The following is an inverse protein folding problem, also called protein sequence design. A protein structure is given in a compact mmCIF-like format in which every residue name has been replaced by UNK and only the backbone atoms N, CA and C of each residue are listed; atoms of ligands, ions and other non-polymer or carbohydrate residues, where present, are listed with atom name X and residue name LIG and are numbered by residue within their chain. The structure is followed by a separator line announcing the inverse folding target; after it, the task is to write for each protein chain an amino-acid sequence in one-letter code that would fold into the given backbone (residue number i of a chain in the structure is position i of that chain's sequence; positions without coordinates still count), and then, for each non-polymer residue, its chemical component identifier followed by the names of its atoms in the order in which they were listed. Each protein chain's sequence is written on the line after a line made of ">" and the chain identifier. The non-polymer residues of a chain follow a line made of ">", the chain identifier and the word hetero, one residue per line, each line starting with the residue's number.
data_IF_869295353778
#
_entry.id   IF_869295353778
#
_cell.length_a   1.000
_cell.length_b   1.000
_cell.length_c   1.000
_cell.angle_alpha   90.00
_cell.angle_beta   90.00
_cell.angle_gamma   90.00
#
_symmetry.space_group_name_H-M   'P 1'
#
loop_
_entity.id
_entity.type
_entity.pdbx_description
1 polymer ?
#
# COMPACT_ATOMS: atom_id res chain seq x y z
N UNK A 1 31.42 10.75 -70.49
CA UNK A 1 30.39 9.93 -70.67
C UNK A 1 30.22 9.14 -69.47
N UNK A 2 29.91 9.93 -68.42
CA UNK A 2 29.58 9.28 -66.77
C UNK A 2 27.95 8.84 -67.59
N UNK A 3 27.96 7.18 -67.34
CA UNK A 3 26.86 6.42 -66.77
C UNK A 3 25.84 7.17 -65.73
N UNK A 4 24.30 7.48 -65.90
CA UNK A 4 23.78 7.63 -64.78
C UNK A 4 23.03 6.38 -64.25
N UNK A 5 24.08 5.50 -63.33
CA UNK A 5 23.05 4.63 -62.82
C UNK A 5 21.59 5.09 -62.56
N UNK A 6 20.62 4.84 -63.37
CA UNK A 6 19.26 4.56 -62.77
C UNK A 6 19.33 3.82 -61.54
N UNK A 7 18.86 4.51 -60.60
CA UNK A 7 17.87 3.66 -59.57
C UNK A 7 17.07 2.68 -60.08
N UNK A 8 17.07 1.64 -60.27
CA UNK A 8 16.13 0.68 -60.63
C UNK A 8 15.81 0.17 -59.17
N UNK A 9 14.32 0.94 -58.51
CA UNK A 9 13.59 0.20 -57.81
C UNK A 9 12.71 -0.23 -58.71
N UNK A 10 12.69 -2.17 -57.85
CA UNK A 10 12.42 -2.96 -58.60
C UNK A 10 10.59 -2.55 -58.51
N UNK A 11 9.61 -2.95 -59.78
CA UNK A 11 8.16 -2.79 -59.52
C UNK A 11 7.57 -3.18 -58.53
N UNK A 12 6.60 -2.94 -57.89
CA UNK A 12 5.90 -3.19 -56.79
C UNK A 12 5.22 -4.44 -56.71
N UNK A 13 5.28 -5.97 -56.12
CA UNK A 13 4.59 -6.64 -56.04
C UNK A 13 3.51 -6.63 -55.97
N UNK A 14 2.72 -5.63 -55.30
CA UNK A 14 1.42 -5.66 -55.17
C UNK A 14 0.71 -4.12 -55.58
N UNK A 15 -0.63 -4.36 -55.96
CA UNK A 15 -1.40 -2.96 -55.50
C UNK A 15 -1.29 -1.94 -54.24
N UNK A 16 -1.20 -0.88 -55.00
CA UNK A 16 -1.52 0.37 -54.00
C UNK A 16 -2.18 0.12 -52.45
N UNK A 17 -3.66 -0.75 -53.25
CA UNK A 17 -4.72 -0.93 -52.60
C UNK A 17 -4.10 -2.37 -51.54
N UNK A 18 -4.06 -3.20 -52.15
CA UNK A 18 -3.58 -4.40 -51.29
C UNK A 18 -2.49 -4.20 -50.29
N UNK A 19 -1.63 -3.46 -50.75
CA UNK A 19 -0.12 -3.30 -49.84
C UNK A 19 -1.27 -2.87 -48.77
N UNK A 20 -1.83 -1.43 -48.78
CA UNK A 20 -2.34 -0.98 -47.30
C UNK A 20 -3.71 -1.81 -46.65
N UNK A 21 -4.12 -2.48 -47.54
CA UNK A 21 -5.23 -3.49 -47.01
C UNK A 21 -4.21 -4.38 -46.22
N UNK A 22 -3.35 -5.29 -46.72
CA UNK A 22 -2.55 -5.86 -45.83
C UNK A 22 -1.46 -5.21 -44.41
N UNK A 23 -1.13 -4.01 -44.93
CA UNK A 23 -0.65 -3.06 -43.59
C UNK A 23 -2.11 -2.87 -42.48
N UNK A 24 -3.17 -2.78 -42.69
CA UNK A 24 -4.21 -2.51 -42.26
C UNK A 24 -4.23 -3.85 -41.14
N UNK A 25 -4.31 -5.01 -42.21
CA UNK A 25 -4.82 -6.14 -41.46
C UNK A 25 -3.67 -6.89 -40.67
N UNK A 26 -2.55 -6.28 -40.81
CA UNK A 26 -1.42 -6.90 -39.98
C UNK A 26 -1.07 -5.75 -38.26
N UNK A 27 -1.24 -4.49 -38.68
CA UNK A 27 -1.79 -4.07 -37.35
C UNK A 27 -2.82 -4.35 -36.69
N UNK A 28 -4.22 -5.17 -36.96
CA UNK A 28 -5.14 -5.31 -36.43
C UNK A 28 -4.63 -6.50 -35.94
N UNK A 29 -4.23 -7.74 -36.72
CA UNK A 29 -3.64 -9.03 -35.66
C UNK A 29 -2.32 -8.29 -34.75
N UNK A 30 -1.77 -6.91 -34.88
CA UNK A 30 -0.76 -6.75 -33.43
C UNK A 30 -1.55 -5.79 -32.67
N UNK A 31 -2.68 -5.36 -32.78
CA UNK A 31 -3.38 -4.65 -31.82
C UNK A 31 -4.49 -6.13 -31.35
N UNK A 32 -5.21 -6.97 -31.40
CA UNK A 32 -5.09 -8.02 -30.94
C UNK A 32 -4.62 -8.75 -30.16
N UNK A 33 -3.17 -8.85 -30.61
CA UNK A 33 -2.70 -10.37 -29.84
C UNK A 33 -1.99 -8.74 -28.36
N UNK A 34 -1.84 -8.29 -28.33
CA UNK A 34 -1.74 -6.72 -27.46
C UNK A 34 -2.35 -7.00 -26.64
N UNK A 35 -3.99 -6.78 -26.96
CA UNK A 35 -4.89 -6.78 -26.07
C UNK A 35 -4.84 -8.19 -25.47
N UNK A 36 -4.90 -9.67 -26.08
CA UNK A 36 -4.66 -11.21 -26.02
C UNK A 36 -3.57 -11.12 -24.48
N UNK A 37 -2.94 -10.34 -24.92
CA UNK A 37 -1.40 -10.63 -24.24
C UNK A 37 -1.61 -9.72 -22.59
N UNK A 38 -2.27 -8.58 -22.67
CA UNK A 38 -2.73 -7.77 -21.70
C UNK A 38 -4.03 -8.41 -20.53
N UNK A 39 -4.85 -9.35 -20.92
CA UNK A 39 -5.55 -9.85 -20.48
C UNK A 39 -5.02 -11.16 -19.64
N UNK A 40 -4.25 -11.75 -20.55
CA UNK A 40 -3.52 -12.90 -19.91
C UNK A 40 -2.49 -12.63 -18.64
N UNK A 41 -1.66 -11.51 -19.17
CA UNK A 41 -0.93 -10.77 -18.14
C UNK A 41 -1.82 -10.97 -16.65
N UNK A 42 -2.85 -9.87 -16.75
CA UNK A 42 -3.87 -9.59 -15.21
C UNK A 42 -4.32 -11.51 -15.06
N UNK A 43 -4.67 -12.13 -15.76
CA UNK A 43 -4.85 -13.54 -15.40
C UNK A 43 -4.07 -14.02 -14.34
N UNK A 44 -2.87 -13.86 -14.85
CA UNK A 44 -1.31 -14.88 -13.98
C UNK A 44 -0.92 -13.76 -13.16
N UNK A 45 -1.00 -12.41 -13.04
CA UNK A 45 -0.98 -11.86 -11.72
C UNK A 45 -2.22 -11.88 -10.71
N UNK A 46 -2.97 -11.91 -10.86
CA UNK A 46 -4.17 -12.46 -10.15
C UNK A 46 -3.60 -13.74 -9.22
N UNK A 47 -3.12 -14.98 -9.72
CA UNK A 47 -2.86 -16.32 -9.62
C UNK A 47 -1.33 -16.12 -9.13
N UNK A 48 -1.00 -14.90 -9.01
CA UNK A 48 0.93 -14.85 -8.13
C UNK A 48 1.82 -15.92 -9.43
N UNK A 49 0.98 -16.56 -10.77
CA UNK A 49 2.43 -17.05 -10.97
C UNK A 49 3.20 -16.31 -12.00
N UNK A 50 4.77 -16.53 -10.94
CA UNK A 50 5.99 -15.37 -12.04
C UNK A 50 6.50 -16.10 -13.03
N UNK A 51 6.62 -17.57 -12.75
CA UNK A 51 6.92 -18.70 -13.64
C UNK A 51 6.35 -18.67 -15.45
N UNK A 52 5.08 -18.89 -15.38
CA UNK A 52 4.27 -18.30 -16.43
C UNK A 52 4.26 -16.61 -16.98
N UNK A 53 4.50 -15.32 -16.21
CA UNK A 53 4.56 -14.52 -16.32
C UNK A 53 5.69 -14.46 -16.81
N UNK A 54 7.38 -14.89 -16.43
CA UNK A 54 8.38 -14.53 -17.34
C UNK A 54 8.33 -15.07 -18.51
N UNK A 55 7.84 -16.74 -19.07
CA UNK A 55 7.77 -17.67 -20.00
C UNK A 55 6.86 -16.29 -21.15
N UNK A 56 5.59 -15.95 -20.72
CA UNK A 56 4.57 -15.21 -21.41
C UNK A 56 5.45 -13.92 -21.76
N UNK A 57 6.13 -13.04 -21.28
CA UNK A 57 6.96 -12.11 -20.94
C UNK A 57 8.00 -11.83 -22.76
N UNK A 58 8.27 -13.61 -22.23
CA UNK A 58 9.70 -13.87 -23.24
C UNK A 58 9.33 -14.09 -24.70
N UNK A 59 8.07 -14.62 -25.09
CA UNK A 59 7.53 -14.86 -25.73
C UNK A 59 7.14 -13.91 -26.63
N UNK A 60 6.19 -13.00 -25.55
CA UNK A 60 5.91 -11.52 -26.25
C UNK A 60 6.82 -10.56 -26.89
N UNK A 61 8.08 -10.80 -26.31
CA UNK A 61 9.36 -10.10 -26.69
C UNK A 61 9.70 -10.58 -28.28
N UNK A 62 9.56 -12.18 -28.33
CA UNK A 62 9.93 -12.74 -29.49
C UNK A 62 8.89 -12.50 -30.89
N UNK A 63 7.61 -12.62 -30.34
CA UNK A 63 6.64 -12.04 -31.27
C UNK A 63 6.73 -10.77 -31.46
N UNK A 64 6.74 -9.71 -30.85
CA UNK A 64 6.91 -8.38 -31.07
C UNK A 64 8.12 -8.17 -32.03
N UNK A 65 9.06 -8.60 -31.76
CA UNK A 65 10.14 -8.55 -32.62
C UNK A 65 10.10 -8.79 -34.36
N UNK A 66 9.41 -10.09 -34.42
CA UNK A 66 8.91 -10.90 -35.62
C UNK A 66 7.47 -9.50 -36.24
N UNK A 67 6.98 -8.79 -35.30
CA UNK A 67 5.93 -7.90 -35.92
C UNK A 67 6.85 -6.75 -36.25
N UNK A 68 7.50 -6.22 -35.57
CA UNK A 68 8.58 -5.53 -35.74
C UNK A 68 9.78 -5.50 -37.50
N UNK A 69 10.40 -6.54 -37.60
CA UNK A 69 10.76 -7.68 -38.99
C UNK A 69 9.75 -7.31 -39.94
N UNK A 70 8.55 -7.76 -40.06
CA UNK A 70 7.80 -7.34 -40.92
C UNK A 70 7.04 -5.81 -41.07
N UNK A 71 7.19 -4.63 -40.36
CA UNK A 71 7.28 -3.97 -40.56
C UNK A 71 8.34 -3.14 -41.33
N UNK A 72 9.30 -3.35 -41.08
CA UNK A 72 11.16 -2.99 -41.53
C UNK A 72 10.74 -3.66 -43.26
N UNK A 73 10.13 -5.08 -43.76
CA UNK A 73 9.94 -5.33 -44.94
C UNK A 73 8.97 -4.27 -45.49
N UNK A 74 8.07 -4.41 -44.70
CA UNK A 74 6.38 -3.32 -45.45
C UNK A 74 6.98 -1.87 -46.05
N UNK A 75 8.20 -1.26 -45.24
CA UNK A 75 8.99 -0.18 -45.19
C UNK A 75 9.64 0.10 -46.33
N UNK A 76 10.45 -0.86 -46.44
CA UNK A 76 11.14 -1.47 -48.20
C UNK A 76 10.53 -1.56 -49.06
N UNK A 77 9.12 -2.16 -48.97
CA UNK A 77 8.64 -2.36 -50.04
C UNK A 77 7.65 -0.69 -50.42
N UNK A 78 7.35 -0.53 -49.51
CA UNK A 78 6.77 1.35 -49.70
C UNK A 78 7.60 2.00 -50.34
N UNK A 79 8.98 1.85 -50.99
CA UNK A 79 9.76 2.70 -51.75
C UNK A 79 9.56 2.37 -52.91
N UNK A 80 8.92 1.27 -52.95
CA UNK A 80 8.44 1.27 -54.68
C UNK A 80 7.16 1.81 -55.22
N UNK A 81 6.03 2.92 -54.33
CA UNK A 81 5.55 3.38 -54.04
C UNK A 81 5.35 5.24 -54.53
N UNK A 82 5.86 5.36 -56.07
CA UNK A 82 6.00 6.78 -56.29
C UNK A 82 4.94 7.65 -55.46
N UNK A 83 3.71 7.29 -55.65
CA UNK A 83 2.28 8.12 -55.15
C UNK A 83 2.12 7.86 -53.81
N UNK A 84 2.64 8.37 -53.08
CA UNK A 84 1.85 8.07 -51.33
C UNK A 84 3.75 7.60 -50.58
N UNK A 85 4.57 7.89 -51.41
CA UNK A 85 5.81 7.27 -50.25
C UNK A 85 6.06 7.51 -49.09
N UNK A 86 6.07 9.18 -49.30
CA UNK A 86 6.35 9.64 -47.37
C UNK A 86 5.16 9.12 -46.86
N UNK A 87 4.10 9.45 -47.11
CA UNK A 87 2.87 9.31 -46.00
C UNK A 87 2.88 7.70 -45.93
N UNK A 88 3.54 6.55 -46.63
CA UNK A 88 3.37 5.33 -46.11
C UNK A 88 4.43 4.93 -45.00
N UNK A 89 5.66 5.68 -45.75
CA UNK A 89 6.53 5.79 -45.13
C UNK A 89 6.88 5.98 -43.50
N UNK A 90 5.53 7.00 -43.35
CA UNK A 90 6.12 7.95 -42.16
C UNK A 90 5.08 6.82 -41.26
N UNK A 91 3.84 6.28 -41.38
CA UNK A 91 3.50 5.52 -41.12
C UNK A 91 3.85 4.49 -40.73
N UNK A 92 4.21 3.72 -41.65
CA UNK A 92 5.09 2.36 -40.77
C UNK A 92 6.31 2.73 -40.38
N UNK A 93 7.04 3.84 -40.37
CA UNK A 93 7.78 4.01 -39.46
C UNK A 93 7.34 4.53 -38.08
N UNK A 94 6.33 4.86 -38.03
CA UNK A 94 5.22 5.19 -36.62
C UNK A 94 5.09 4.00 -35.59
N UNK A 95 4.62 3.06 -36.62
CA UNK A 95 4.18 1.81 -36.40
C UNK A 95 5.42 0.73 -35.44
N UNK A 96 6.31 1.08 -36.15
CA UNK A 96 7.96 0.46 -35.60
C UNK A 96 8.51 0.73 -34.23
N UNK A 97 8.37 2.49 -34.92
CA UNK A 97 8.69 2.91 -33.47
C UNK A 97 7.69 2.70 -31.84
N UNK A 98 6.35 2.24 -32.24
CA UNK A 98 5.47 1.77 -31.29
C UNK A 98 5.78 0.68 -30.92
N UNK A 99 6.02 -0.14 -31.94
CA UNK A 99 6.31 -1.30 -31.67
C UNK A 99 7.99 -1.26 -30.48
N UNK A 100 8.65 -0.85 -30.94
CA UNK A 100 10.20 -0.40 -29.83
C UNK A 100 9.76 0.16 -28.91
N UNK A 101 8.80 0.41 -28.75
CA UNK A 101 8.93 1.82 -27.42
C UNK A 101 8.04 0.50 -26.36
N UNK A 102 7.07 -0.37 -27.05
CA UNK A 102 6.43 -1.47 -26.10
C UNK A 102 7.50 -2.74 -26.02
N UNK A 103 8.45 -2.79 -27.15
CA UNK A 103 9.58 -4.33 -26.31
C UNK A 103 10.30 -3.59 -25.42
N UNK A 104 10.22 -2.01 -24.96
CA UNK A 104 11.44 -1.54 -24.10
C UNK A 104 10.39 -2.04 -22.74
N UNK A 105 9.29 -1.51 -22.90
CA UNK A 105 8.27 -1.46 -21.56
C UNK A 105 7.91 -3.24 -21.51
N UNK A 106 8.18 -4.15 -22.59
CA UNK A 106 8.20 -5.68 -21.87
C UNK A 106 9.22 -6.30 -21.41
N UNK A 107 10.90 -5.81 -21.56
CA UNK A 107 12.06 -5.87 -21.39
C UNK A 107 12.06 -5.32 -19.50
N UNK A 108 11.27 -4.27 -19.31
CA UNK A 108 11.28 -3.93 -17.77
C UNK A 108 10.70 -4.50 -16.84
N UNK A 109 9.14 -4.79 -17.43
CA UNK A 109 8.46 -6.04 -17.47
C UNK A 109 8.96 -7.15 -16.61
N UNK A 110 9.75 -7.65 -17.70
CA UNK A 110 10.52 -8.94 -17.48
C UNK A 110 11.52 -9.08 -16.30
N UNK A 111 12.13 -7.83 -16.10
CA UNK A 111 13.42 -7.83 -15.02
C UNK A 111 12.78 -7.54 -14.02
N UNK A 112 11.45 -7.03 -14.13
CA UNK A 112 10.75 -6.90 -12.30
C UNK A 112 10.38 -7.75 -12.10
N UNK A 113 9.49 -8.92 -13.34
CA UNK A 113 8.70 -10.31 -12.63
C UNK A 113 10.01 -11.19 -12.21
N UNK A 114 11.26 -11.15 -12.75
CA UNK A 114 12.36 -12.10 -12.45
C UNK A 114 12.44 -11.67 -11.52
N UNK A 115 13.32 -10.21 -10.84
CA UNK A 115 13.33 -10.02 -9.82
C UNK A 115 12.39 -10.28 -8.19
N UNK A 116 10.95 -9.94 -8.82
CA UNK A 116 10.07 -10.25 -7.51
C UNK A 116 9.81 -12.00 -7.47
N UNK A 117 9.91 -12.61 -8.69
CA UNK A 117 10.50 -14.17 -8.38
C UNK A 117 10.86 -14.64 -7.36
N UNK A 118 12.46 -13.71 -7.88
CA UNK A 118 13.87 -13.95 -6.40
C UNK A 118 13.31 -13.91 -5.34
N UNK A 119 12.80 -12.17 -5.27
CA UNK A 119 12.83 -11.64 -3.33
C UNK A 119 11.53 -13.12 -2.68
N UNK A 120 10.20 -13.76 -3.89
CA UNK A 120 9.29 -14.60 -3.12
C UNK A 120 10.42 -15.98 -2.90
N UNK A 121 11.25 -16.02 -3.06
CA UNK A 121 12.28 -17.40 -3.02
C UNK A 121 12.90 -17.69 -2.03
N UNK A 122 13.45 -16.08 -1.52
CA UNK A 122 13.90 -15.86 -0.07
C UNK A 122 13.25 -16.02 1.58
N UNK A 123 14.46 -16.06 1.94
CA UNK A 123 13.96 -16.84 3.54
C UNK A 123 13.40 -15.14 3.95
N UNK A 124 12.83 -15.28 5.40
CA UNK A 124 12.28 -13.90 6.22
C UNK A 124 13.85 -13.37 6.44
N UNK A 125 14.96 -13.88 6.49
CA UNK A 125 15.85 -12.97 6.75
C UNK A 125 16.63 -12.39 6.05
N UNK A 126 16.70 -13.48 4.27
CA UNK A 126 17.42 -13.20 3.53
C UNK A 126 16.76 -12.13 3.02
N UNK A 127 15.48 -11.94 2.76
CA UNK A 127 14.28 -10.96 2.20
C UNK A 127 14.44 -9.50 2.81
N UNK A 128 14.69 -9.99 4.18
CA UNK A 128 15.12 -8.16 5.03
C UNK A 128 16.62 -8.17 4.64
N UNK A 129 17.71 -8.88 4.49
CA UNK A 129 18.97 -8.41 4.17
C UNK A 129 19.20 -8.46 2.95
N UNK A 130 18.48 -8.58 1.89
CA UNK A 130 17.99 -7.78 0.29
C UNK A 130 17.67 -6.71 0.62
N UNK A 131 16.30 -6.58 1.54
CA UNK A 131 16.05 -5.03 1.56
C UNK A 131 16.93 -4.16 1.97
N UNK A 132 17.76 -4.41 2.99
CA UNK A 132 18.76 -3.74 3.53
C UNK A 132 19.62 -2.94 2.15
N UNK A 133 20.10 -4.25 1.50
CA UNK A 133 21.33 -3.64 0.42
C UNK A 133 21.00 -3.49 -0.91
N UNK A 134 19.59 -3.43 -0.92
CA UNK A 134 19.21 -3.07 -2.29
C UNK A 134 18.24 -2.25 -2.56
N UNK A 135 18.26 -0.93 -2.83
CA UNK A 135 16.89 -0.18 -2.98
C UNK A 135 15.83 -0.67 -3.79
N UNK A 136 16.10 -1.10 -4.99
CA UNK A 136 15.33 -1.71 -5.78
C UNK A 136 14.37 -2.58 -5.19
N UNK A 137 15.24 -3.45 -4.37
CA UNK A 137 14.71 -4.65 -3.84
C UNK A 137 13.44 -3.99 -2.65
N UNK A 138 13.67 -3.43 -2.23
CA UNK A 138 13.38 -2.51 -1.23
C UNK A 138 11.92 -1.51 -1.34
N UNK A 139 11.92 -0.84 -2.66
CA UNK A 139 10.45 -0.62 -3.22
C UNK A 139 9.78 -1.86 -3.86
N UNK A 140 10.44 -2.74 -4.26
CA UNK A 140 9.45 -3.91 -4.72
C UNK A 140 8.67 -4.51 -3.77
N UNK A 141 9.66 -4.57 -2.47
CA UNK A 141 8.98 -5.23 -1.19
C UNK A 141 7.85 -4.72 -0.74
N UNK A 142 7.82 -3.25 -0.77
CA UNK A 142 7.02 -2.27 -0.54
C UNK A 142 6.02 -2.00 -1.46
N UNK A 143 6.19 -1.94 -2.50
CA UNK A 143 4.70 -1.98 -3.54
C UNK A 143 4.03 -3.59 -3.45
N UNK A 144 4.40 -4.75 -3.23
CA UNK A 144 4.12 -6.06 -3.09
C UNK A 144 3.40 -6.23 -1.35
N UNK A 145 1.85 -6.00 -1.61
CA UNK A 145 1.33 -6.57 0.19
C UNK A 145 1.81 -8.15 0.72
N UNK A 146 2.12 -8.64 -0.51
CA UNK A 146 2.55 -9.90 0.21
C UNK A 146 4.10 -10.11 1.02
N UNK A 147 4.63 -9.59 0.62
CA UNK A 147 6.10 -8.85 0.84
C UNK A 147 6.38 -8.37 2.29
N UNK A 148 5.26 -7.34 2.07
CA UNK A 148 5.75 -6.39 3.11
C UNK A 148 5.23 -6.99 4.44
N UNK A 149 4.38 -7.72 4.19
CA UNK A 149 3.63 -8.25 5.40
C UNK A 149 4.77 -9.08 5.76
N UNK A 150 5.83 -9.60 5.19
CA UNK A 150 6.43 -10.47 5.38
C UNK A 150 7.70 -9.80 7.05
N UNK A 151 7.48 -8.54 6.45
CA UNK A 151 8.65 -7.60 6.84
C UNK A 151 8.04 -6.73 8.05
N UNK A 152 8.40 -7.42 9.69
CA UNK A 152 8.24 -5.97 11.09
C UNK A 152 8.31 -4.94 10.99
N UNK A 153 7.14 -4.58 11.23
CA UNK A 153 7.07 -2.61 12.33
C UNK A 153 8.79 -2.41 12.45
N UNK A 154 9.58 -3.06 13.54
CA UNK A 154 11.01 -2.49 13.96
C UNK A 154 11.88 -2.97 12.54
N UNK A 155 11.92 -3.54 11.55
CA UNK A 155 12.72 -4.04 10.49
C UNK A 155 12.76 -2.65 9.47
N UNK A 156 10.80 -2.14 8.97
CA UNK A 156 10.84 -0.95 8.17
C UNK A 156 11.42 0.23 8.34
N UNK A 157 11.60 0.22 9.67
CA UNK A 157 12.56 1.65 10.05
C UNK A 157 14.20 1.84 9.35
N UNK A 158 14.35 0.24 8.60
CA UNK A 158 15.90 0.29 8.75
C UNK A 158 15.98 -0.33 7.14
N UNK A 159 14.83 0.01 6.56
CA UNK A 159 15.04 -0.59 5.03
C UNK A 159 14.90 0.69 4.03
N UNK A 160 14.68 1.39 4.59
CA UNK A 160 14.46 3.39 4.07
C UNK A 160 15.30 3.87 2.91
N UNK A 161 16.94 3.25 3.03
CA UNK A 161 17.55 3.70 2.07
C UNK A 161 17.91 5.28 2.49
N UNK A 162 17.52 5.93 3.69
CA UNK A 162 16.92 7.51 3.40
C UNK A 162 16.49 7.98 1.88
N UNK A 163 16.18 7.18 1.38
CA UNK A 163 15.10 7.89 0.22
C UNK A 163 13.54 7.85 0.00
N UNK A 164 13.25 9.35 -0.11
CA UNK A 164 11.80 10.04 0.17
C UNK A 164 10.46 8.70 -0.36
N UNK A 165 11.00 8.27 -1.68
CA UNK A 165 9.82 7.48 -2.11
C UNK A 165 9.48 6.36 -1.06
N UNK A 166 10.49 5.72 -0.68
CA UNK A 166 10.21 5.02 -0.14
C UNK A 166 9.62 5.26 1.55
N UNK A 167 10.50 6.20 2.12
CA UNK A 167 9.98 6.79 3.69
C UNK A 167 8.58 6.85 3.10
N UNK A 168 7.80 7.41 2.00
CA UNK A 168 6.45 8.18 2.03
C UNK A 168 5.42 6.90 1.77
N UNK A 169 6.35 5.63 1.24
CA UNK A 169 5.30 4.68 0.69
C UNK A 169 5.25 3.57 2.11
N UNK A 170 6.65 3.60 2.79
CA UNK A 170 5.87 3.04 4.20
C UNK A 170 5.43 3.72 4.90
N UNK A 171 5.39 5.17 5.35
CA UNK A 171 4.14 6.08 6.07
C UNK A 171 2.76 5.63 5.40
N UNK A 172 2.65 5.12 3.77
CA UNK A 172 1.54 4.84 3.54
C UNK A 172 0.91 3.49 4.31
N UNK A 173 1.53 2.63 3.91
CA UNK A 173 1.54 1.34 4.48
C UNK A 173 1.22 1.23 6.29
N UNK A 174 1.62 1.70 6.93
CA UNK A 174 1.88 2.21 8.14
C UNK A 174 0.88 3.18 8.92
N UNK A 175 0.10 3.58 7.91
CA UNK A 175 -1.17 4.52 7.96
C UNK A 175 -2.36 3.76 7.72
N UNK A 176 -1.99 2.22 7.62
CA UNK A 176 -3.03 1.36 7.07
C UNK A 176 -3.41 0.13 8.10
N UNK A 177 -2.19 0.50 9.12
CA UNK A 177 -2.13 -0.55 10.11
C UNK A 177 -3.08 -0.31 11.60
N UNK A 178 -3.04 -0.46 12.05
CA UNK A 178 -3.68 0.04 13.90
C UNK A 178 -2.48 0.69 14.36
N UNK A 179 -3.44 1.76 14.73
CA UNK A 179 -2.67 3.17 15.95
C UNK A 179 -1.94 2.57 16.73
N UNK A 180 -0.96 1.98 17.29
CA UNK A 180 -0.63 1.73 18.69
C UNK A 180 0.96 2.34 18.92
N UNK A 181 1.42 2.28 20.10
CA UNK A 181 2.22 3.18 20.27
C UNK A 181 3.95 2.59 19.60
N UNK A 182 3.88 1.46 19.04
CA UNK A 182 4.61 0.99 17.89
C UNK A 182 4.89 2.12 16.50
N UNK A 183 3.03 1.87 16.29
CA UNK A 183 3.17 2.94 15.28
C UNK A 183 3.51 4.37 14.97
N UNK A 184 3.17 4.83 16.23
CA UNK A 184 3.65 6.19 16.66
C UNK A 184 5.19 6.34 16.51
N UNK A 185 6.34 5.40 17.25
CA UNK A 185 7.10 5.22 17.16
C UNK A 185 8.19 5.06 15.84
N UNK A 186 7.13 4.33 14.68
CA UNK A 186 7.77 4.71 13.43
C UNK A 186 7.41 5.43 12.67
N UNK A 187 6.61 6.35 13.08
CA UNK A 187 6.24 7.63 11.94
C UNK A 187 7.28 8.60 12.96
N UNK A 188 7.66 8.40 13.95
CA UNK A 188 8.51 9.74 14.94
C UNK A 188 9.79 9.18 14.03
N UNK A 189 10.71 7.98 13.87
CA UNK A 189 11.48 7.32 13.14
C UNK A 189 11.41 8.24 12.18
N UNK A 190 10.36 7.63 11.06
CA UNK A 190 10.41 8.31 9.37
C UNK A 190 10.84 9.52 8.99
N UNK A 191 10.28 10.72 10.26
CA UNK A 191 9.89 11.83 10.05
C UNK A 191 11.37 12.32 10.86
N UNK A 192 12.17 11.82 11.45
CA UNK A 192 13.65 12.12 11.41
C UNK A 192 14.49 11.80 10.30
N UNK A 193 14.33 11.08 9.37
CA UNK A 193 14.82 10.31 8.42
C UNK A 193 14.55 11.34 7.05
N UNK A 194 13.20 12.45 7.13
CA UNK A 194 13.25 12.83 5.74
C UNK A 194 13.87 14.66 6.00
N UNK A 195 14.45 15.37 5.22
CA UNK A 195 14.90 16.57 5.17
C UNK A 195 14.06 17.41 5.12
N UNK A 196 12.84 17.66 4.21
CA UNK A 196 12.05 18.56 3.60
C UNK A 196 11.09 19.15 4.42
N UNK A 197 10.29 20.29 4.54
CA UNK A 197 9.02 19.93 5.56
C UNK A 197 7.82 19.72 4.79
N UNK A 198 7.81 19.48 3.36
CA UNK A 198 6.66 19.11 2.99
C UNK A 198 6.69 17.78 3.32
N UNK A 199 7.58 16.76 2.88
CA UNK A 199 8.29 15.36 3.65
C UNK A 199 7.39 15.07 4.93
N UNK A 200 7.90 15.94 5.99
CA UNK A 200 7.95 16.24 7.44
C UNK A 200 6.00 16.28 7.30
N UNK A 201 5.37 17.15 6.30
CA UNK A 201 3.95 17.66 6.29
C UNK A 201 3.12 16.39 5.81
N UNK A 202 3.36 15.45 4.60
CA UNK A 202 3.09 14.21 4.50
C UNK A 202 2.95 13.61 5.47
N UNK A 203 4.52 12.97 6.20
CA UNK A 203 4.38 12.30 7.13
C UNK A 203 2.98 12.81 8.53
N UNK A 204 3.21 13.80 8.96
CA UNK A 204 2.19 14.39 9.78
C UNK A 204 0.78 13.87 9.40
N UNK A 205 0.51 14.01 8.08
CA UNK A 205 -1.09 13.94 7.47
C UNK A 205 -1.03 12.24 7.72
N UNK A 206 -0.60 11.69 6.95
CA UNK A 206 -0.87 10.13 7.49
C UNK A 206 -0.62 9.67 9.11
N UNK A 207 -0.24 10.06 9.61
CA UNK A 207 -0.16 10.03 11.43
C UNK A 207 -1.29 10.16 11.21
N UNK A 208 -1.55 11.63 11.09
CA UNK A 208 -3.22 12.45 11.86
C UNK A 208 -4.16 11.10 10.98
N UNK A 209 -4.51 10.80 10.14
CA UNK A 209 -5.34 9.88 9.18
C UNK A 209 -5.82 8.93 10.12
N UNK A 210 -4.33 8.07 10.23
CA UNK A 210 -4.32 6.84 10.92
C UNK A 210 -4.96 6.80 12.54
N UNK A 211 -4.56 8.02 13.45
CA UNK A 211 -4.79 8.72 14.64
C UNK A 211 -6.97 8.69 14.19
N UNK A 212 -6.79 9.65 13.38
CA UNK A 212 -8.45 9.63 12.99
C UNK A 212 -9.20 8.36 13.21
N UNK A 213 -8.70 6.96 12.08
CA UNK A 213 -9.44 6.04 12.16
C UNK A 213 -9.80 5.18 13.67
N UNK A 214 -8.91 5.59 14.59
CA UNK A 214 -8.34 5.14 15.90
C UNK A 214 -9.38 5.63 16.60
N UNK A 215 -9.90 6.87 16.19
CA UNK A 215 -10.32 7.79 16.86
C UNK A 215 -11.66 7.78 16.84
N UNK A 216 -12.44 7.18 15.55
CA UNK A 216 -13.55 6.71 14.89
C UNK A 216 -13.86 5.39 15.26
N UNK A 217 -12.81 4.50 15.54
CA UNK A 217 -13.45 2.78 16.31
C UNK A 217 -13.59 3.51 17.73
N UNK A 218 -12.83 4.04 18.42
CA UNK A 218 -13.07 4.51 20.02
C UNK A 218 -14.54 4.99 20.06
N UNK A 219 -15.25 5.79 19.29
CA UNK A 219 -16.46 6.67 19.14
C UNK A 219 -17.39 5.62 18.90
N UNK A 220 -17.56 4.75 18.20
CA UNK A 220 -18.05 3.49 17.75
C UNK A 220 -18.33 2.75 19.10
N UNK A 221 -17.51 2.67 19.77
CA UNK A 221 -17.26 1.55 20.75
C UNK A 221 -18.08 2.13 22.35
N UNK A 222 -17.98 3.51 22.01
CA UNK A 222 -18.49 4.31 23.05
C UNK A 222 -19.58 3.85 22.91
N UNK A 223 -20.26 4.55 21.60
CA UNK A 223 -21.55 4.36 21.34
C UNK A 223 -22.57 3.28 21.45
N UNK A 224 -21.61 1.99 21.23
CA UNK A 224 -22.34 0.90 21.53
C UNK A 224 -22.46 0.61 22.95
N UNK A 225 -21.55 1.25 24.22
CA UNK A 225 -21.55 0.89 25.25
C UNK A 225 -22.62 1.70 26.27
N UNK A 226 -23.03 2.72 25.49
CA UNK A 226 -24.16 3.90 25.52
C UNK A 226 -25.24 3.23 25.33
N UNK A 227 -25.93 2.97 24.23
CA UNK A 227 -26.69 2.26 23.60
C UNK A 227 -27.45 1.01 24.61
N UNK A 228 -25.95 0.14 25.15
CA UNK A 228 -26.67 -1.14 25.84
C UNK A 228 -26.95 -0.48 26.71
N UNK A 229 -26.29 0.40 27.96
CA UNK A 229 -27.00 1.09 28.89
C UNK A 229 -28.20 1.60 29.11
N UNK A 230 -29.01 2.49 27.59
CA UNK A 230 -30.11 2.77 27.12
C UNK A 230 -31.20 1.09 27.42
N UNK A 231 -30.78 0.26 26.50
CA UNK A 231 -31.33 -0.82 26.71
C UNK A 231 -32.04 -1.84 27.98
N UNK A 232 -30.91 -2.07 28.27
CA UNK A 232 -30.58 -3.22 29.44
C UNK A 232 -30.93 -2.78 30.61
N UNK A 233 -31.07 -0.83 31.25
CA UNK A 233 -31.34 -0.89 32.24
C UNK A 233 -30.08 -0.70 33.33
N UNK A 234 -28.77 -1.47 32.43
CA UNK A 234 -27.50 -1.77 33.54
C UNK A 234 -26.45 -1.36 33.68
N UNK A 235 -25.48 -1.84 34.06
CA UNK A 235 -24.16 -0.88 33.99
C UNK A 235 -23.21 -1.28 32.94
N UNK A 236 -23.00 -1.20 31.85
CA UNK A 236 -22.17 -2.09 30.78
C UNK A 236 -20.93 -1.70 31.12
N UNK A 237 -20.27 -0.82 32.23
CA UNK A 237 -19.12 -0.21 32.45
C UNK A 237 -18.27 -1.21 33.56
N UNK A 238 -17.99 -2.49 32.62
CA UNK A 238 -16.58 -3.24 33.53
C UNK A 238 -15.61 -2.71 34.47
N UNK A 239 -15.50 -1.98 34.29
CA UNK A 239 -14.43 -0.75 34.48
C UNK A 239 -15.17 0.19 35.64
N UNK A 240 -14.61 -0.03 37.34
CA UNK A 240 -15.41 0.49 37.90
C UNK A 240 -14.94 1.95 37.90
N UNK A 241 -16.02 2.91 38.27
CA UNK A 241 -15.28 3.92 38.80
C UNK A 241 -14.82 5.37 38.04
N UNK A 242 -15.03 5.80 36.62
CA UNK A 242 -14.37 7.33 36.01
C UNK A 242 -15.29 8.15 36.64
N UNK A 243 -15.11 8.34 38.46
CA UNK A 243 -15.64 9.45 39.07
C UNK A 243 -17.35 9.47 39.42
N UNK A 244 -17.76 10.90 39.44
CA UNK A 244 -19.05 11.47 40.04
C UNK A 244 -20.02 10.63 38.18
N UNK A 245 -21.34 10.44 38.00
CA UNK A 245 -22.23 9.89 37.43
C UNK A 245 -22.82 11.37 36.83
N UNK A 246 -22.43 11.59 35.73
CA UNK A 246 -23.07 12.37 34.93
C UNK A 246 -24.49 11.75 33.80
N UNK A 247 -25.31 12.85 33.68
CA UNK A 247 -26.60 12.13 32.91
C UNK A 247 -26.58 12.62 31.49
N UNK A 248 -25.66 12.02 30.28
CA UNK A 248 -26.36 11.97 29.17
C UNK A 248 -27.60 11.78 28.52
N UNK A 249 -27.85 12.63 27.56
CA UNK A 249 -29.64 12.67 26.71
C UNK A 249 -29.40 11.82 25.98
N UNK A 250 -30.22 10.93 25.36
CA UNK A 250 -29.84 10.18 24.12
C UNK A 250 -31.55 10.04 23.79
N UNK A 251 -32.02 10.93 23.34
CA UNK A 251 -33.26 11.20 23.02
C UNK A 251 -34.56 11.32 24.24
N UNK A 252 -35.20 10.63 24.40
CA UNK A 252 -36.52 10.51 25.62
C UNK A 252 -35.76 9.45 27.05
N UNK A 253 -34.56 9.00 26.63
CA UNK A 253 -33.79 8.64 28.10
C UNK A 253 -32.46 9.11 28.65
N UNK A 254 -32.50 9.41 30.20
CA UNK A 254 -30.96 9.92 30.39
C UNK A 254 -30.65 9.02 30.88
N UNK A 255 -29.00 8.54 30.87
CA UNK A 255 -28.19 7.49 30.73
C UNK A 255 -27.35 8.03 31.50
N UNK A 256 -27.19 7.22 32.83
CA UNK A 256 -25.92 7.59 34.09
C UNK A 256 -24.92 7.29 33.14
N UNK A 257 -23.98 7.77 32.53
CA UNK A 257 -22.60 7.56 32.09
C UNK A 257 -21.25 8.18 33.15
N UNK A 258 -20.24 7.31 33.40
CA UNK A 258 -19.33 8.18 34.32
C UNK A 258 -18.95 9.05 33.64
N UNK A 259 -17.89 10.39 34.31
CA UNK A 259 -17.58 11.32 34.22
C UNK A 259 -16.53 11.55 33.22
N UNK A 260 -15.33 10.35 33.10
CA UNK A 260 -14.40 10.34 32.29
C UNK A 260 -14.95 10.05 30.67
N UNK A 261 -16.14 9.19 31.00
CA UNK A 261 -16.80 8.64 29.76
C UNK A 261 -17.35 10.30 28.73
N UNK A 262 -18.03 10.97 29.56
CA UNK A 262 -18.87 12.07 29.07
C UNK A 262 -17.65 13.23 28.45
N UNK A 263 -16.54 13.21 29.18
CA UNK A 263 -15.45 14.01 28.46
C UNK A 263 -14.79 13.51 27.53
N UNK A 264 -14.26 12.30 27.49
CA UNK A 264 -13.68 11.48 25.80
C UNK A 264 -14.79 11.66 24.45
N UNK A 265 -16.25 11.66 25.02
CA UNK A 265 -17.39 11.66 23.84
C UNK A 265 -17.23 13.09 23.53
N UNK A 266 -16.80 14.49 24.74
CA UNK A 266 -17.03 15.77 24.34
C UNK A 266 -15.55 15.80 23.49
N UNK A 267 -15.06 15.48 23.81
CA UNK A 267 -13.38 15.27 22.76
C UNK A 267 -13.56 14.84 21.36
N UNK A 268 -14.38 13.64 21.42
CA UNK A 268 -14.59 12.92 20.11
C UNK A 268 -15.45 13.94 19.14
N UNK A 269 -17.00 14.70 19.94
CA UNK A 269 -17.37 15.57 19.08
C UNK A 269 -16.63 16.66 18.00
N UNK A 270 -15.19 16.58 18.63
CA UNK A 270 -14.53 17.72 17.92
C UNK A 270 -13.87 17.01 16.47
N UNK A 271 -14.12 15.83 16.15
CA UNK A 271 -13.04 15.12 15.48
C UNK A 271 -13.25 15.65 13.95
N UNK A 272 -14.20 16.97 13.36
CA UNK A 272 -14.28 16.91 12.20
C UNK A 272 -13.80 18.62 12.41
N UNK A 273 -13.34 19.38 13.61
CA UNK A 273 -13.49 20.66 14.00
C UNK A 273 -11.35 20.78 14.04
N UNK A 274 -10.72 19.72 14.76
CA UNK A 274 -9.61 19.83 15.02
C UNK A 274 -9.14 18.90 14.35
N UNK A 275 -7.39 19.17 14.73
CA UNK A 275 -6.48 17.57 14.04
C UNK A 275 -6.72 16.86 15.03
N UNK A 276 -7.09 15.49 14.29
CA UNK A 276 -7.35 13.81 15.47
C UNK A 276 -5.56 13.66 16.36
N UNK A 277 -4.64 14.03 15.91
CA UNK A 277 -4.03 14.27 17.16
C UNK A 277 -3.84 14.80 18.34
N UNK A 278 -4.32 16.34 18.15
CA UNK A 278 -4.71 16.90 19.31
C UNK A 278 -5.85 16.30 20.30
N UNK A 279 -7.04 16.25 19.37
CA UNK A 279 -8.17 15.26 20.02
C UNK A 279 -7.65 14.28 21.18
N UNK A 280 -6.51 13.44 20.71
CA UNK A 280 -5.92 11.91 21.04
C UNK A 280 -4.98 12.61 22.23
N UNK A 281 -4.20 13.49 22.35
CA UNK A 281 -3.46 14.36 23.19
C UNK A 281 -4.68 14.86 24.07
N UNK A 282 -5.48 15.36 23.84
CA UNK A 282 -6.95 16.02 25.27
C UNK A 282 -7.15 14.72 25.71
N UNK A 283 -7.80 13.51 25.05
CA UNK A 283 -7.93 12.65 25.49
C UNK A 283 -7.22 11.92 26.97
N UNK A 284 -5.68 11.62 26.06
CA UNK A 284 -4.65 11.07 27.43
C UNK A 284 -4.32 12.15 28.37
N UNK A 285 -4.63 13.33 28.23
CA UNK A 285 -4.83 14.34 29.16
C UNK A 285 -5.30 14.24 30.23
N UNK A 286 -6.95 14.23 29.33
CA UNK A 286 -7.47 13.68 30.86
C UNK A 286 -7.48 12.34 31.56
N UNK A 287 -6.91 11.66 30.99
CA UNK A 287 -6.92 10.39 31.86
C UNK A 287 -5.68 10.70 32.41
N UNK A 288 -4.46 11.54 32.15
CA UNK A 288 -3.75 11.10 32.95
C UNK A 288 -3.95 12.17 34.42
N UNK A 289 -4.68 13.19 34.12
CA UNK A 289 -5.26 14.31 35.56
C UNK A 289 -5.83 13.35 36.39
N UNK A 290 -7.16 12.28 35.89
CA UNK A 290 -8.05 11.93 36.72
C UNK A 290 -6.76 10.13 37.37
N UNK A 291 -5.89 10.09 36.44
CA UNK A 291 -4.85 9.25 37.23
C UNK A 291 -4.13 9.65 38.42
N UNK A 292 -3.46 10.80 38.16
CA UNK A 292 -2.57 11.89 38.87
C UNK A 292 -3.33 11.77 40.53
N UNK A 293 -4.82 12.39 40.44
CA UNK A 293 -5.91 12.85 41.35
C UNK A 293 -6.34 11.74 42.21
N UNK A 294 -6.08 10.05 41.94
CA UNK A 294 -6.63 8.93 42.58
C UNK A 294 -5.51 8.30 42.82
N UNK A 295 -4.05 8.39 42.31
CA UNK A 295 -3.28 7.24 42.86
C UNK A 295 -3.10 5.90 42.48
N UNK A 296 -4.65 5.51 41.63
CA UNK A 296 -4.80 3.99 41.27
C UNK A 296 -3.90 3.36 40.06
N UNK A 297 -2.82 2.95 40.36
CA UNK A 297 -2.33 2.66 38.97
C UNK A 297 -2.86 1.47 38.16
N UNK A 298 -3.90 0.96 38.93
CA UNK A 298 -4.53 -0.31 38.10
C UNK A 298 -5.39 0.36 36.77
N UNK A 299 -5.84 1.69 37.08
CA UNK A 299 -6.92 2.32 36.18
C UNK A 299 -6.08 3.03 34.77
N UNK A 300 -4.64 3.76 35.12
CA UNK A 300 -3.58 3.83 33.84
C UNK A 300 -3.45 2.34 33.15
N UNK A 301 -3.03 1.42 33.71
CA UNK A 301 -3.26 0.02 33.18
C UNK A 301 -4.32 -0.81 32.44
N UNK A 302 -5.49 -0.11 33.19
CA UNK A 302 -6.51 -1.08 32.62
C UNK A 302 -7.22 0.06 31.38
N UNK A 303 -6.64 1.13 31.44
CA UNK A 303 -6.80 1.88 29.95
C UNK A 303 -6.05 1.75 29.17
N UNK A 304 -4.45 1.43 29.53
CA UNK A 304 -3.41 1.04 28.74
C UNK A 304 -3.52 -0.60 27.48
N UNK A 305 -4.29 -0.82 28.67
CA UNK A 305 -4.83 -2.72 28.66
C UNK A 305 -6.37 -2.18 27.98
N UNK A 306 -7.17 -1.16 27.87
CA UNK A 306 -8.32 -1.05 27.30
C UNK A 306 -7.94 -0.55 25.82
N UNK A 307 -6.76 0.56 25.53
CA UNK A 307 -6.11 0.55 24.34
C UNK A 307 -5.63 -0.68 23.57
N UNK A 308 -5.09 -1.32 24.67
CA UNK A 308 -4.16 -2.55 23.91
C UNK A 308 -5.34 -3.96 23.57
N UNK A 309 -6.59 -4.10 24.27
CA UNK A 309 -7.42 -5.07 23.31
C UNK A 309 -8.58 -4.50 23.10
N UNK A 310 -8.37 -2.69 22.79
CA UNK A 310 -9.15 -2.55 21.38
C UNK A 310 -8.52 -2.71 19.93
N UNK A 311 -7.50 -2.90 20.10
CA UNK A 311 -6.19 -3.10 19.15
C UNK A 311 -5.11 -4.50 19.08
N UNK A 312 -5.94 -5.33 19.67
CA UNK A 312 -5.23 -6.87 19.72
C UNK A 312 -5.57 -7.68 19.94
N UNK A 313 -6.94 -8.15 19.48
CA UNK A 313 -7.76 -9.74 20.10
C UNK A 313 -7.40 -10.88 18.54
N UNK A 314 -6.36 -11.47 19.15
CA UNK A 314 -6.15 -13.16 18.74
C UNK A 314 -5.86 -13.50 20.23
N UNK A 315 -6.80 -14.31 20.84
CA UNK A 315 -6.62 -15.24 22.62
C UNK A 315 -5.33 -16.23 21.75
N UNK A 316 -4.23 -15.99 21.91
CA UNK A 316 -3.20 -17.16 21.87
C UNK A 316 -3.35 -17.34 23.47
N UNK A 317 -3.25 -18.91 24.12
CA UNK A 317 -3.05 -19.58 25.38
C UNK A 317 -1.46 -18.87 26.13
N UNK A 318 -0.54 -18.43 24.85
CA UNK A 318 0.35 -17.70 25.55
C UNK A 318 0.02 -16.22 26.36
N UNK A 319 -0.76 -15.55 25.89
CA UNK A 319 -1.00 -14.31 26.51
C UNK A 319 -1.62 -14.15 27.38
N UNK A 320 -2.58 -15.49 27.97
CA UNK A 320 -3.26 -15.95 29.02
C UNK A 320 -2.18 -15.85 30.51
N UNK A 321 -0.86 -16.66 29.97
CA UNK A 321 0.16 -17.30 30.91
C UNK A 321 0.92 -16.14 31.17
N UNK A 322 0.89 -15.18 30.15
CA UNK A 322 1.53 -13.72 30.87
C UNK A 322 0.98 -13.04 31.07
N UNK A 323 -0.30 -12.86 30.88
CA UNK A 323 -1.34 -11.86 32.38
C UNK A 323 -1.02 -12.56 33.61
N UNK A 324 -1.32 -13.91 33.36
CA UNK A 324 -1.47 -14.90 35.08
C UNK A 324 -0.24 -14.19 35.72
N UNK A 325 1.20 -14.35 35.15
CA UNK A 325 2.27 -13.95 35.18
C UNK A 325 2.60 -12.54 36.09
N UNK A 326 2.25 -11.72 35.16
CA UNK A 326 2.47 -10.87 35.53
C UNK A 326 1.21 -9.91 36.73
N UNK A 327 -0.04 -10.87 37.02
CA UNK A 327 -0.97 -10.70 37.33
C UNK A 327 0.17 -11.12 39.31
N UNK A 328 0.65 -12.34 39.06
CA UNK A 328 1.43 -13.35 40.04
C UNK A 328 2.08 -12.43 40.41
N UNK A 329 3.37 -11.65 39.91
CA UNK A 329 4.20 -10.61 40.23
C UNK A 329 4.25 -9.64 40.75
N UNK A 330 2.84 -8.93 40.27
CA UNK A 330 2.28 -7.54 40.82
C UNK A 330 1.83 -8.39 42.34
N UNK A 331 1.39 -9.33 42.40
CA UNK A 331 1.13 -9.90 43.87
C UNK A 331 1.72 -10.17 44.81
N UNK A 332 2.89 -10.22 44.40
CA UNK A 332 4.40 -10.71 45.36
C UNK A 332 4.67 -12.14 45.34
N UNK A 333 3.93 -12.74 44.72
CA UNK A 333 3.78 -14.69 44.49
C UNK A 333 5.07 -15.17 43.59
N UNK A 334 5.10 -14.60 42.40
CA UNK A 334 6.57 -14.63 41.99
C UNK A 334 7.47 -13.70 41.54
N UNK A 335 8.43 -13.88 41.50
CA UNK A 335 9.79 -12.91 41.13
C UNK A 335 10.19 -12.83 40.04
N UNK A 336 10.69 -11.55 39.14
CA UNK A 336 11.22 -11.46 38.14
C UNK A 336 13.13 -11.91 37.94
N UNK A 337 12.71 -13.29 37.42
CA UNK A 337 14.09 -13.75 37.40
C UNK A 337 14.55 -13.22 35.94
#
# INVERSE_FOLDING_TARGET
>A
MEGKIENLVKPPTLSLFEFKTKFTDHMKVCAIFKLNSEKRIAELELNNDHNALIELYEQMMVTVRGKIAVYQEKLKEAECYEENRESLQERITNEIASQNRYLEKLQLQLLQIKSLKFLFSLSLFELFQEALKNKSSALLIIKNPTLIAKISNDQMILMTHQDAEIIKSLASIVATREYTFTTHNIFAALKQQVQTESDKGFLVEKENAAIRDLLLKINNYLDKKIEKAVKENNNPWALGYFGSRHQLDRGNKKVSVPHGIYELKGHLDQLDKIPASDILIKMQNTLQIKYADRNDKSLLQQFKRLISYLFGYAQSEETIKEYEYLEQVSIGKQSIS
#
